data_IF_345125021798
#
_entry.id   IF_345125021798
#
_cell.length_a   1.000
_cell.length_b   1.000
_cell.length_c   1.000
_cell.angle_alpha   90.00
_cell.angle_beta   90.00
_cell.angle_gamma   90.00
#
_symmetry.space_group_name_H-M   'P 1'
#
loop_
_entity.id
_entity.type
_entity.pdbx_description
1 polymer ?
#
# COMPACT_ATOMS: atom_id res chain seq x y z
N UNK A 1 -6.22 1.25 27.61
CA UNK A 1 -4.30 1.40 28.28
C UNK A 1 -4.80 3.15 27.89
N UNK A 2 -4.41 3.91 28.85
CA UNK A 2 -3.32 5.30 29.27
C UNK A 2 -3.14 5.67 27.69
N UNK A 3 -2.30 5.18 27.06
CA UNK A 3 -1.13 5.41 26.10
C UNK A 3 -1.51 4.98 24.39
N UNK A 4 -3.27 4.88 24.21
CA UNK A 4 -3.51 3.83 22.97
C UNK A 4 -5.06 4.49 22.81
N UNK A 5 -5.00 4.81 21.51
CA UNK A 5 -6.47 4.81 21.00
C UNK A 5 -6.73 3.98 19.93
N UNK A 6 -7.47 3.47 19.63
CA UNK A 6 -8.03 2.29 18.67
C UNK A 6 -9.46 2.80 17.79
N UNK A 7 -9.79 2.52 16.59
CA UNK A 7 -10.55 3.10 16.34
C UNK A 7 -10.87 1.77 15.37
N UNK A 8 -12.15 1.29 14.98
CA UNK A 8 -13.06 0.44 14.72
C UNK A 8 -14.42 0.89 13.94
N UNK A 9 -14.26 0.63 12.41
CA UNK A 9 -15.07 0.76 11.34
C UNK A 9 -15.09 -0.07 10.38
N UNK A 10 -16.00 0.19 9.17
CA UNK A 10 -15.85 -0.28 8.07
C UNK A 10 -15.78 0.32 7.16
N UNK A 11 -15.81 0.18 5.81
CA UNK A 11 -15.31 0.50 4.46
C UNK A 11 -16.40 1.44 4.05
N UNK A 12 -16.77 2.48 3.27
CA UNK A 12 -18.45 2.68 3.08
C UNK A 12 -18.94 2.03 2.27
N UNK A 13 -20.31 1.78 2.37
CA UNK A 13 -21.29 0.66 2.13
C UNK A 13 -22.30 -0.10 3.47
N UNK A 14 -22.86 -1.24 3.45
CA UNK A 14 -23.22 -1.77 4.16
C UNK A 14 -22.36 -2.66 5.48
N UNK A 15 -22.80 -2.33 6.77
CA UNK A 15 -22.07 -3.26 7.48
C UNK A 15 -21.87 -5.11 7.23
N UNK A 16 -22.93 -5.23 6.66
CA UNK A 16 -22.99 -6.61 6.71
C UNK A 16 -21.96 -7.39 5.65
N UNK A 17 -21.72 -6.64 4.31
CA UNK A 17 -21.23 -6.78 2.92
C UNK A 17 -20.13 -6.04 3.02
N UNK A 18 -19.25 -4.99 4.32
CA UNK A 18 -18.58 -4.06 3.65
C UNK A 18 -17.13 -4.89 4.48
N UNK A 19 -15.71 -4.31 3.91
CA UNK A 19 -14.52 -4.60 5.16
C UNK A 19 -14.33 -4.40 6.02
N UNK A 20 -14.64 -4.70 7.36
CA UNK A 20 -14.18 -3.91 8.23
C UNK A 20 -12.49 -3.67 8.93
N UNK A 21 -12.21 -2.47 9.09
CA UNK A 21 -11.43 -2.56 9.99
C UNK A 21 -10.76 -2.48 11.15
N UNK A 22 -9.87 -2.52 12.08
CA UNK A 22 -9.37 -1.72 13.41
C UNK A 22 -7.75 -1.36 13.02
N UNK A 23 -7.79 0.04 13.63
CA UNK A 23 -6.82 1.13 13.27
C UNK A 23 -6.29 1.25 15.34
N UNK A 24 -5.29 0.95 15.19
CA UNK A 24 -4.73 1.19 16.53
C UNK A 24 -2.96 1.91 16.75
N UNK A 25 -3.29 3.23 17.80
CA UNK A 25 -2.29 4.08 17.60
C UNK A 25 -1.82 3.68 19.18
N UNK A 26 -0.78 3.81 19.05
CA UNK A 26 -0.06 3.79 20.71
C UNK A 26 1.27 4.47 20.81
N UNK A 27 1.39 4.72 22.19
CA UNK A 27 2.55 6.01 22.08
C UNK A 27 3.18 5.31 23.86
N UNK A 28 4.40 5.54 23.38
CA UNK A 28 5.43 5.46 24.54
C UNK A 28 6.57 6.97 24.41
N UNK A 29 7.24 7.20 25.67
CA UNK A 29 7.77 8.15 25.79
C UNK A 29 8.75 7.72 26.73
N UNK A 30 10.21 8.39 26.37
CA UNK A 30 10.72 8.43 27.43
C UNK A 30 10.85 8.81 29.04
N UNK A 31 10.06 9.89 29.14
CA UNK A 31 10.01 10.68 30.06
C UNK A 31 8.39 11.52 30.27
N UNK A 32 8.24 11.78 31.36
CA UNK A 32 6.85 12.77 31.12
C UNK A 32 5.30 11.65 31.29
N UNK A 33 4.27 12.53 31.16
CA UNK A 33 2.70 11.75 31.04
C UNK A 33 2.23 11.55 29.73
N UNK A 34 1.79 10.26 29.73
CA UNK A 34 1.03 9.91 28.56
C UNK A 34 -0.81 9.51 28.96
N UNK A 35 -1.40 10.80 28.14
CA UNK A 35 -2.92 10.49 28.61
C UNK A 35 -3.64 9.94 27.13
N UNK A 36 -4.41 9.22 27.24
CA UNK A 36 -5.22 8.79 25.84
C UNK A 36 -6.71 9.00 25.85
N UNK A 37 -7.51 9.79 25.32
CA UNK A 37 -8.81 9.78 25.71
C UNK A 37 -9.46 9.02 24.14
N UNK A 38 -11.36 9.19 24.19
CA UNK A 38 -11.81 8.25 23.06
C UNK A 38 -10.83 8.72 21.25
N UNK A 39 -10.37 9.44 21.61
CA UNK A 39 -9.54 10.44 20.31
C UNK A 39 -8.27 11.12 19.93
N UNK A 40 -7.78 10.91 20.82
CA UNK A 40 -6.69 11.82 21.27
C UNK A 40 -5.09 11.12 22.27
N UNK A 41 -4.22 11.48 21.97
CA UNK A 41 -2.90 10.98 22.72
C UNK A 41 -2.43 12.18 22.86
N UNK A 42 -2.28 12.71 24.39
CA UNK A 42 -1.62 14.17 24.89
C UNK A 42 -0.14 13.43 25.50
N UNK A 43 0.66 13.93 25.03
CA UNK A 43 2.05 13.65 25.27
C UNK A 43 2.41 15.07 26.43
N UNK A 44 2.67 14.71 27.34
CA UNK A 44 3.26 16.11 28.52
C UNK A 44 5.16 15.85 28.88
N UNK A 45 5.59 17.08 28.72
CA UNK A 45 6.93 16.70 29.50
C UNK A 45 7.96 15.46 28.82
N UNK A 46 7.96 15.10 27.65
CA UNK A 46 8.90 14.48 27.11
C UNK A 46 9.73 15.48 26.49
N UNK A 47 10.83 14.53 26.32
CA UNK A 47 12.19 14.78 25.46
C UNK A 47 11.62 14.39 23.69
N UNK A 48 11.73 12.59 24.00
CA UNK A 48 11.13 11.86 23.06
C UNK A 48 9.38 11.13 23.14
N UNK A 49 9.01 10.59 21.79
CA UNK A 49 8.12 10.28 21.66
C UNK A 49 8.06 8.75 20.22
N UNK A 50 7.44 7.92 20.80
CA UNK A 50 7.62 6.93 19.50
C UNK A 50 5.78 6.64 19.40
N UNK A 51 5.81 6.80 18.44
CA UNK A 51 4.24 6.57 17.95
C UNK A 51 4.59 5.32 16.60
N UNK A 52 3.41 4.33 17.47
CA UNK A 52 2.86 2.94 16.83
C UNK A 52 1.96 2.77 16.28
N UNK A 53 1.48 2.61 15.08
CA UNK A 53 0.70 2.65 14.13
C UNK A 53 0.65 1.34 13.79
N UNK A 54 -0.39 0.46 14.07
CA UNK A 54 -0.97 -0.40 13.17
C UNK A 54 -2.61 -0.30 12.76
N UNK A 55 -2.64 -1.37 11.61
CA UNK A 55 -3.89 -1.13 10.94
C UNK A 55 -3.76 -2.65 10.51
N UNK A 56 -5.17 -3.14 10.95
CA UNK A 56 -5.99 -4.42 10.21
C UNK A 56 -7.38 -4.34 9.31
N UNK A 57 -7.25 -5.35 8.42
CA UNK A 57 -8.52 -5.02 7.68
C UNK A 57 -8.93 -6.77 7.88
N UNK A 58 -10.64 -6.86 7.98
CA UNK A 58 -11.45 -8.01 7.53
C UNK A 58 -10.87 -8.82 5.92
N UNK A 59 -10.20 -7.92 5.31
CA UNK A 59 -10.23 -8.73 4.16
C UNK A 59 -8.92 -10.06 4.61
N UNK A 60 -9.59 -11.53 3.18
CA UNK A 60 -9.13 -11.92 3.37
C UNK A 60 -9.06 -13.07 2.15
N UNK A 61 -9.12 -12.30 1.20
CA UNK A 61 -9.40 -13.25 -0.45
C UNK A 61 -10.13 -12.31 -0.78
N UNK A 62 -10.45 -12.31 -2.50
CA UNK A 62 -11.04 -12.26 -3.61
C UNK A 62 -12.17 -12.78 -3.65
N UNK A 63 -11.88 -14.28 -2.81
CA UNK A 63 -13.17 -15.02 -3.19
C UNK A 63 -13.88 -15.14 -1.48
N UNK A 64 -13.84 -14.34 -0.61
CA UNK A 64 -14.20 -14.37 0.81
C UNK A 64 -14.93 -13.60 1.17
N UNK A 65 -16.42 -13.58 1.59
CA UNK A 65 -17.09 -12.63 2.39
C UNK A 65 -16.29 -11.73 3.33
N UNK A 66 -16.11 -10.77 3.19
CA UNK A 66 -15.58 -9.81 4.70
C UNK A 66 -15.67 -9.96 5.81
N UNK A 67 -17.25 -10.62 6.11
CA UNK A 67 -18.01 -10.33 7.22
C UNK A 67 -17.92 -12.06 8.27
N UNK A 68 -18.13 -12.75 7.15
CA UNK A 68 -18.26 -14.26 7.68
C UNK A 68 -17.54 -15.32 7.20
N UNK A 69 -16.41 -14.37 6.50
CA UNK A 69 -15.30 -15.59 6.31
C UNK A 69 -13.74 -14.90 6.30
N UNK A 70 -13.91 -13.19 6.99
CA UNK A 70 -12.89 -12.61 7.01
C UNK A 70 -11.54 -12.99 8.05
N UNK A 71 -10.79 -12.71 8.16
CA UNK A 71 -9.58 -12.32 9.03
C UNK A 71 -10.19 -11.76 9.94
N UNK A 72 -9.37 -12.04 11.33
CA UNK A 72 -9.51 -12.04 13.06
C UNK A 72 -8.88 -10.65 12.67
N UNK A 73 -9.32 -9.39 12.31
CA UNK A 73 -8.66 -8.00 12.13
C UNK A 73 -8.64 -7.48 13.48
N UNK A 74 -9.16 -7.86 14.49
CA UNK A 74 -9.44 -7.12 16.15
C UNK A 74 -7.81 -8.05 16.69
N UNK A 75 -8.38 -9.35 16.75
CA UNK A 75 -7.08 -9.91 17.11
C UNK A 75 -5.42 -9.69 16.69
N UNK A 76 -5.63 -9.62 15.53
CA UNK A 76 -4.38 -9.58 14.33
C UNK A 76 -3.88 -7.92 14.98
N UNK A 77 -4.76 -6.87 14.78
CA UNK A 77 -4.31 -5.72 15.31
C UNK A 77 -3.62 -5.31 16.74
N UNK A 78 -4.67 -6.26 17.86
CA UNK A 78 -4.08 -6.16 18.68
C UNK A 78 -2.97 -6.67 19.38
N UNK A 79 -2.27 -8.33 18.74
CA UNK A 79 -1.35 -8.60 18.47
C UNK A 79 -0.31 -8.25 18.13
N UNK A 80 -0.51 -7.27 16.54
CA UNK A 80 0.68 -6.68 16.54
C UNK A 80 0.87 -5.54 17.08
N UNK A 81 0.37 -5.03 17.76
CA UNK A 81 0.26 -3.90 18.15
C UNK A 81 0.81 -4.25 19.82
N UNK A 82 1.06 -5.08 20.42
CA UNK A 82 1.39 -5.99 22.19
C UNK A 82 2.92 -6.02 21.08
N UNK A 83 3.41 -6.67 19.87
CA UNK A 83 4.42 -7.00 19.75
C UNK A 83 5.10 -5.71 19.57
N UNK A 84 5.18 -5.01 18.83
CA UNK A 84 5.72 -3.95 18.14
C UNK A 84 5.99 -2.94 19.20
N UNK A 85 5.56 -2.68 20.55
CA UNK A 85 6.39 -1.94 21.47
C UNK A 85 7.24 -2.83 22.68
N UNK A 86 7.40 -4.06 22.30
CA UNK A 86 8.32 -4.70 22.55
C UNK A 86 9.59 -4.72 22.28
N UNK A 87 9.97 -3.82 21.22
CA UNK A 87 11.61 -3.33 20.33
C UNK A 87 11.33 -1.73 20.22
N UNK A 88 12.76 -1.69 20.49
CA UNK A 88 13.00 0.02 20.42
C UNK A 88 12.46 0.41 19.14
N UNK A 89 12.72 1.98 18.84
CA UNK A 89 12.80 2.16 17.64
C UNK A 89 14.26 2.20 17.29
N UNK A 90 14.78 2.04 17.44
CA UNK A 90 16.06 1.83 16.76
C UNK A 90 16.21 0.41 16.75
N UNK A 91 16.02 -0.72 16.75
CA UNK A 91 15.80 -1.56 16.64
C UNK A 91 14.67 -2.46 15.11
N UNK A 92 13.87 -1.75 15.44
CA UNK A 92 12.53 -1.51 14.69
C UNK A 92 13.10 -0.77 13.17
N UNK A 93 13.83 0.47 13.55
CA UNK A 93 14.78 1.32 12.28
C UNK A 93 15.90 0.45 11.29
N UNK A 94 16.45 -0.28 12.22
CA UNK A 94 17.58 -1.18 11.37
C UNK A 94 16.89 -2.23 10.73
N UNK A 95 15.73 -3.01 11.65
CA UNK A 95 15.31 -4.07 10.86
C UNK A 95 14.58 -3.57 9.13
N UNK A 96 14.22 -2.21 8.90
CA UNK A 96 13.54 -1.74 7.98
C UNK A 96 14.66 -1.77 7.20
N UNK A 97 15.78 -0.63 7.50
CA UNK A 97 16.66 -0.64 6.59
C UNK A 97 17.24 -1.44 6.40
N UNK A 98 17.41 -2.84 6.91
CA UNK A 98 18.19 -4.17 6.28
C UNK A 98 17.58 -4.58 5.36
N UNK A 99 16.50 -4.73 5.73
CA UNK A 99 14.97 -5.43 4.76
C UNK A 99 15.03 -4.39 3.40
N UNK A 100 15.16 -3.45 3.56
CA UNK A 100 14.44 -2.60 2.62
C UNK A 100 15.83 -2.41 1.38
N UNK A 101 17.03 -2.17 2.12
CA UNK A 101 18.06 -2.17 1.39
C UNK A 101 18.43 -3.66 0.34
N UNK A 102 17.93 -4.24 0.66
CA UNK A 102 18.65 -5.49 0.34
C UNK A 102 17.63 -5.95 -0.91
N UNK A 103 16.78 -5.14 -1.24
CA UNK A 103 15.67 -5.06 -2.49
C UNK A 103 16.00 -3.76 -3.24
N UNK A 104 15.83 -2.56 -1.82
CA UNK A 104 16.96 -1.31 -3.31
C UNK A 104 18.28 -1.28 -3.63
N UNK A 105 18.80 -1.50 -3.28
CA UNK A 105 20.50 -2.16 -3.85
C UNK A 105 20.68 -2.94 -4.65
N UNK A 106 19.86 -3.50 -5.06
CA UNK A 106 20.06 -4.55 -6.31
C UNK A 106 19.92 -3.72 -8.03
N UNK A 107 19.35 -2.31 -7.65
CA UNK A 107 19.70 -1.46 -9.07
C UNK A 107 20.07 -0.25 -9.06
N UNK A 108 21.16 0.38 -9.84
CA UNK A 108 21.23 1.85 -9.33
C UNK A 108 20.89 2.34 -11.27
N UNK A 109 20.20 3.39 -10.85
CA UNK A 109 20.34 4.39 -11.86
C UNK A 109 21.25 5.59 -11.56
N UNK A 110 22.17 6.57 -12.56
CA UNK A 110 22.65 7.59 -12.76
C UNK A 110 22.54 8.31 -14.39
N UNK A 111 21.91 9.00 -13.99
CA UNK A 111 21.45 9.93 -15.40
C UNK A 111 23.12 11.38 -15.30
N UNK A 112 23.85 11.20 -16.11
CA UNK A 112 24.63 12.48 -16.03
C UNK A 112 25.25 12.44 -14.80
N UNK A 113 25.95 13.66 -14.52
CA UNK A 113 26.20 14.16 -13.01
C UNK A 113 25.44 14.62 -12.24
N UNK A 114 25.23 14.04 -10.95
CA UNK A 114 24.20 14.36 -10.48
C UNK A 114 24.52 15.55 -9.63
N UNK A 115 24.03 16.40 -9.78
CA UNK A 115 24.09 17.85 -9.03
C UNK A 115 22.59 17.74 -7.75
N UNK A 116 23.44 16.94 -6.51
CA UNK A 116 22.13 17.06 -5.41
C UNK A 116 22.06 18.34 -4.97
N UNK A 117 21.46 18.84 -5.07
CA UNK A 117 20.77 20.10 -4.02
C UNK A 117 19.86 19.82 -3.50
N UNK A 118 20.38 19.75 -1.91
CA UNK A 118 19.29 19.46 -0.54
C UNK A 118 18.92 20.60 -0.06
N UNK A 119 19.41 21.62 -0.43
CA UNK A 119 19.24 23.01 -0.32
C UNK A 119 17.51 23.83 -0.84
N UNK A 120 17.22 23.00 -2.04
CA UNK A 120 16.00 23.42 -2.75
C UNK A 120 14.84 22.34 -1.82
N UNK A 121 13.59 22.28 -1.80
CA UNK A 121 12.85 21.35 -1.41
C UNK A 121 12.33 21.21 -3.51
N UNK A 122 12.23 19.63 -3.22
CA UNK A 122 11.80 18.92 -4.66
C UNK A 122 10.59 19.32 -5.09
N UNK A 123 9.34 20.18 -4.42
CA UNK A 123 8.46 20.88 -5.38
C UNK A 123 9.06 21.68 -6.11
N UNK A 124 10.11 22.48 -5.25
CA UNK A 124 10.68 24.05 -6.33
C UNK A 124 11.61 23.75 -7.22
N UNK A 125 12.34 22.07 -7.18
CA UNK A 125 12.92 21.68 -8.17
C UNK A 125 12.11 21.45 -8.99
N UNK A 126 10.81 20.64 -9.29
CA UNK A 126 9.88 20.03 -9.89
C UNK A 126 9.24 21.44 -10.72
N UNK A 127 8.94 22.52 -10.11
CA UNK A 127 8.55 23.71 -10.99
C UNK A 127 9.63 24.33 -11.89
N UNK A 128 10.92 23.98 -11.25
CA UNK A 128 12.19 24.92 -12.90
C UNK A 128 12.22 23.58 -13.54
N UNK A 129 11.85 22.48 -13.47
CA UNK A 129 12.14 21.35 -14.21
C UNK A 129 11.27 21.61 -15.02
N UNK A 130 9.78 21.76 -14.83
CA UNK A 130 8.86 22.29 -16.05
C UNK A 130 8.95 23.39 -16.48
N UNK A 131 9.46 24.71 -16.31
CA UNK A 131 9.83 25.83 -16.82
C UNK A 131 10.87 25.73 -17.38
N UNK A 132 11.77 24.77 -17.10
CA UNK A 132 13.20 24.79 -18.35
C UNK A 132 13.21 23.23 -19.35
N UNK A 133 11.62 22.72 -19.31
CA UNK A 133 11.29 21.47 -19.69
C UNK A 133 12.21 20.60 -19.61
N UNK A 134 12.82 20.35 -18.80
CA UNK A 134 13.31 19.42 -18.42
C UNK A 134 15.19 19.66 -17.75
N UNK A 135 15.86 18.68 -18.01
CA UNK A 135 17.54 19.02 -17.85
C UNK A 135 17.88 19.10 -16.46
N UNK A 136 17.52 18.26 -15.47
CA UNK A 136 18.04 17.75 -14.48
C UNK A 136 18.31 16.25 -13.91
N UNK A 137 19.11 15.58 -14.39
CA UNK A 137 19.86 14.25 -14.48
C UNK A 137 19.25 13.94 -12.55
N UNK A 138 19.83 14.37 -11.78
CA UNK A 138 19.32 14.13 -10.58
C UNK A 138 17.75 13.82 -10.14
N UNK A 139 17.01 14.99 -10.36
CA UNK A 139 15.25 14.76 -10.44
C UNK A 139 14.74 13.53 -11.34
N UNK A 140 15.70 13.53 -12.60
CA UNK A 140 14.69 12.20 -13.30
C UNK A 140 15.30 10.93 -12.41
N UNK A 141 16.45 10.38 -12.05
CA UNK A 141 17.41 9.68 -10.84
C UNK A 141 16.21 9.49 -10.08
N UNK A 142 16.05 10.71 -9.24
CA UNK A 142 15.11 10.30 -7.79
C UNK A 142 13.81 10.17 -8.44
N UNK A 143 12.93 10.53 -9.45
CA UNK A 143 12.18 10.01 -10.03
C UNK A 143 11.75 8.62 -9.99
N UNK A 144 12.46 7.89 -10.91
CA UNK A 144 12.93 6.55 -11.48
C UNK A 144 12.99 5.70 -9.70
N UNK A 145 13.75 6.33 -8.76
CA UNK A 145 14.25 5.70 -8.20
C UNK A 145 13.34 5.42 -6.76
N UNK A 146 11.99 6.66 -6.49
CA UNK A 146 11.30 6.78 -6.31
C UNK A 146 9.62 5.45 -6.64
N UNK A 147 10.07 5.91 -8.03
CA UNK A 147 8.77 4.98 -8.68
C UNK A 147 9.28 2.99 -7.78
N UNK A 148 10.36 2.98 -8.03
CA UNK A 148 10.96 1.82 -7.67
C UNK A 148 10.55 1.36 -5.94
N UNK A 149 10.83 2.41 -5.21
CA UNK A 149 10.53 2.69 -3.75
C UNK A 149 8.96 2.68 -3.39
N UNK A 150 8.00 2.85 -4.30
CA UNK A 150 6.43 3.02 -4.40
C UNK A 150 6.13 1.39 -4.66
N UNK A 151 6.66 0.86 -5.76
CA UNK A 151 6.45 -1.07 -6.25
C UNK A 151 7.13 -1.69 -4.89
N UNK A 152 7.90 -1.21 -3.95
CA UNK A 152 8.67 -2.21 -2.87
C UNK A 152 7.60 -2.26 -1.39
N UNK A 153 6.65 -1.24 -2.07
CA UNK A 153 6.42 -0.93 -0.46
C UNK A 153 5.05 -1.08 -0.85
N UNK A 154 4.80 -1.43 -1.69
CA UNK A 154 3.00 -2.19 -1.90
C UNK A 154 3.24 -3.64 -2.76
N UNK A 155 4.17 -4.03 -2.73
CA UNK A 155 3.99 -5.47 -3.83
C UNK A 155 5.18 -6.42 -2.80
N UNK A 156 5.75 -6.21 -1.93
CA UNK A 156 6.43 -7.54 -1.31
C UNK A 156 5.64 -8.27 -0.74
N UNK A 157 4.28 -8.32 -0.58
CA UNK A 157 3.74 -9.53 -0.07
C UNK A 157 2.74 -9.79 -0.56
N UNK A 158 1.89 -11.03 -0.38
CA UNK A 158 1.01 -11.44 -1.06
C UNK A 158 -0.42 -10.87 -0.29
N UNK A 159 -1.10 -10.51 -1.44
CA UNK A 159 -2.70 -9.54 -0.98
C UNK A 159 -2.89 -8.93 -2.39
N UNK A 160 -3.03 -7.82 -2.34
CA UNK A 160 -3.50 -6.80 -3.79
C UNK A 160 -2.67 -6.62 -4.13
N UNK A 161 -2.71 -6.44 -5.44
CA UNK A 161 -1.71 -5.66 -6.21
C UNK A 161 -2.30 -4.22 -6.45
N UNK A 162 -1.05 -3.32 -6.51
CA UNK A 162 -1.24 -2.04 -6.60
C UNK A 162 -2.63 -1.59 -7.62
N UNK A 163 -3.30 -0.95 -7.09
CA UNK A 163 -4.67 -0.42 -8.17
C UNK A 163 -4.06 0.61 -9.21
N UNK A 164 -5.61 1.40 -9.48
CA UNK A 164 -4.93 2.59 -10.60
C UNK A 164 -3.76 3.27 -10.26
N UNK A 165 -4.32 4.09 -8.37
CA UNK A 165 -2.75 5.24 -8.39
C UNK A 165 -2.10 5.38 -7.19
N UNK A 166 -2.21 3.32 -6.73
CA UNK A 166 -1.44 2.61 -5.57
C UNK A 166 -2.18 2.89 -4.50
N UNK A 167 -1.71 2.25 -3.23
CA UNK A 167 -2.18 1.72 -2.00
C UNK A 167 -3.04 2.34 -1.17
N UNK A 168 -2.16 4.07 -1.61
CA UNK A 168 -2.18 5.11 -0.30
C UNK A 168 -2.88 6.02 -0.86
N UNK A 169 -3.98 6.57 -0.09
CA UNK A 169 -4.89 7.78 -1.01
C UNK A 169 -5.05 8.67 0.55
N UNK A 170 -4.74 10.33 0.25
CA UNK A 170 -5.80 11.20 1.14
C UNK A 170 -6.66 11.15 1.17
N UNK A 171 -7.79 10.50 0.19
CA UNK A 171 -9.30 10.94 -0.08
C UNK A 171 -9.62 9.90 0.66
N UNK A 172 -11.20 9.62 1.05
CA UNK A 172 -12.21 8.79 2.02
C UNK A 172 -12.45 8.86 0.28
N UNK A 173 -12.79 9.08 -0.78
CA UNK A 173 -13.15 8.41 -1.84
C UNK A 173 -12.08 9.04 -3.07
N UNK A 174 -11.15 8.17 -3.24
CA UNK A 174 -10.16 8.56 -4.12
C UNK A 174 -10.71 8.32 -5.49
N UNK A 175 -10.08 9.25 -6.18
CA UNK A 175 -10.27 9.42 -7.75
C UNK A 175 -10.17 7.60 -8.38
N UNK A 176 -10.84 7.54 -9.37
CA UNK A 176 -11.34 6.36 -9.87
C UNK A 176 -11.41 4.66 -8.90
N UNK A 177 -11.86 5.40 -7.72
CA UNK A 177 -12.37 4.78 -6.34
C UNK A 177 -11.72 3.47 -6.10
N UNK A 178 -10.51 3.38 -6.49
CA UNK A 178 -9.45 2.15 -6.27
C UNK A 178 -9.87 1.08 -6.88
N UNK A 179 -9.99 1.62 -8.00
CA UNK A 179 -10.42 0.59 -9.38
C UNK A 179 -9.39 -0.13 -9.96
N UNK A 180 -9.17 -1.55 -10.24
CA UNK A 180 -7.86 -2.16 -11.03
C UNK A 180 -8.45 -1.83 -12.55
N UNK A 181 -7.76 -1.00 -13.38
CA UNK A 181 -7.78 -0.56 -14.53
C UNK A 181 -7.26 -1.56 -15.44
N UNK A 182 -7.56 -3.06 -15.67
CA UNK A 182 -7.06 -3.81 -16.43
C UNK A 182 -6.70 -4.08 -17.79
N UNK A 183 -6.45 -2.99 -18.57
CA UNK A 183 -5.87 -2.54 -19.96
C UNK A 183 -5.10 -2.40 -20.35
N UNK A 184 -4.87 -1.23 -19.47
CA UNK A 184 -2.90 -0.54 -19.41
C UNK A 184 -2.67 -0.39 -17.96
N UNK A 185 -3.36 0.04 -17.13
CA UNK A 185 -2.60 0.93 -16.04
C UNK A 185 -2.23 0.01 -14.77
N UNK A 186 -2.85 -0.84 -14.55
CA UNK A 186 -2.43 -2.12 -14.06
C UNK A 186 -1.31 -2.68 -14.39
N UNK A 187 -1.22 -3.14 -15.58
CA UNK A 187 0.23 -3.21 -16.21
C UNK A 187 1.02 -2.65 -15.97
N UNK A 188 1.08 -1.02 -16.34
CA UNK A 188 2.33 -0.34 -15.99
C UNK A 188 3.01 0.04 -14.97
N UNK A 189 1.83 -0.37 -14.00
CA UNK A 189 2.24 -0.29 -12.20
C UNK A 189 3.60 -1.00 -12.43
N UNK A 190 3.81 -2.32 -13.02
CA UNK A 190 4.51 -3.43 -12.88
C UNK A 190 5.17 -3.45 -13.41
N UNK A 191 5.55 -2.93 -15.26
CA UNK A 191 6.41 -3.29 -15.93
C UNK A 191 7.59 -2.48 -15.55
N UNK A 192 8.10 -1.94 -14.45
CA UNK A 192 9.54 -1.61 -14.14
C UNK A 192 9.69 -2.98 -13.03
N UNK A 193 9.15 -3.96 -12.79
CA UNK A 193 9.89 -4.79 -11.73
C UNK A 193 10.81 -5.51 -12.48
N UNK A 194 10.48 -6.28 -13.58
CA UNK A 194 11.57 -7.45 -13.72
C UNK A 194 12.76 -6.15 -14.27
N UNK A 195 12.62 -5.50 -15.54
CA UNK A 195 13.69 -4.52 -15.54
C UNK A 195 14.64 -3.62 -14.88
N UNK A 196 14.15 -3.65 -13.21
CA UNK A 196 14.40 -2.94 -12.26
C UNK A 196 15.30 -3.89 -11.43
N UNK A 197 15.14 -5.49 -11.14
CA UNK A 197 15.99 -6.56 -10.60
C UNK A 197 14.65 -6.62 -9.25
N UNK A 198 13.80 -6.92 -9.73
CA UNK A 198 12.54 -6.43 -8.72
C UNK A 198 11.50 -7.66 -8.83
N UNK A 199 12.28 -9.30 -9.35
CA UNK A 199 10.87 -9.81 -10.21
C UNK A 199 9.82 -10.37 -8.99
N UNK A 200 9.98 -10.13 -7.81
CA UNK A 200 9.01 -10.95 -7.14
C UNK A 200 8.10 -9.82 -6.57
N UNK A 201 8.06 -8.55 -6.75
CA UNK A 201 7.47 -7.62 -6.57
C UNK A 201 5.78 -7.86 -7.59
N UNK A 202 5.98 -9.11 -8.45
CA UNK A 202 4.81 -9.43 -9.47
C UNK A 202 3.42 -10.06 -8.63
N UNK A 203 4.33 -10.93 -8.19
CA UNK A 203 3.43 -11.94 -6.88
C UNK A 203 1.76 -11.46 -6.97
N UNK A 204 1.47 -10.16 -6.37
CA UNK A 204 0.08 -9.99 -5.69
C UNK A 204 -0.44 -9.99 -7.62
N UNK A 205 0.32 -9.08 -8.55
CA UNK A 205 -0.41 -9.60 -9.60
C UNK A 205 -0.43 -10.51 -9.77
N UNK A 206 0.10 -11.61 -9.89
CA UNK A 206 -0.25 -12.85 -10.34
C UNK A 206 -1.13 -13.62 -9.56
N UNK A 207 -1.20 -13.22 -7.96
CA UNK A 207 -2.40 -13.93 -7.64
C UNK A 207 -3.88 -13.44 -7.84
N UNK A 208 -4.07 -12.23 -8.69
CA UNK A 208 -5.03 -11.36 -8.98
C UNK A 208 -4.82 -11.82 -10.53
N UNK A 209 -4.21 -11.75 -11.07
CA UNK A 209 -4.28 -12.68 -12.54
C UNK A 209 -5.57 -14.01 -12.55
N UNK A 210 -4.95 -14.98 -11.14
CA UNK A 210 -5.64 -16.26 -11.41
C UNK A 210 -7.01 -15.99 -10.81
N UNK A 211 -7.22 -15.15 -10.13
CA UNK A 211 -8.34 -14.37 -9.48
C UNK A 211 -9.57 -14.25 -10.59
N UNK A 212 -8.85 -13.38 -11.58
CA UNK A 212 -9.65 -12.79 -12.61
C UNK A 212 -9.75 -14.04 -13.78
N UNK A 213 -9.05 -15.16 -13.92
CA UNK A 213 -9.18 -16.16 -14.75
C UNK A 213 -9.97 -16.76 -14.29
N UNK A 214 -10.43 -17.14 -12.42
CA UNK A 214 -11.38 -17.91 -12.15
C UNK A 214 -12.93 -17.62 -12.75
N UNK A 215 -12.74 -16.27 -12.09
CA UNK A 215 -14.16 -15.42 -12.40
C UNK A 215 -14.80 -14.79 -13.86
N UNK A 216 -13.76 -14.95 -15.10
CA UNK A 216 -13.79 -15.05 -15.74
C UNK A 216 -14.00 -15.50 -16.78
N UNK A 217 -14.08 -16.75 -16.42
CA UNK A 217 -14.55 -18.29 -17.14
C UNK A 217 -16.31 -18.00 -17.04
N UNK A 218 -16.49 -17.94 -15.88
CA UNK A 218 -18.53 -17.14 -15.56
C UNK A 218 -18.30 -16.70 -16.74
N UNK A 219 -18.01 -14.96 -16.78
CA UNK A 219 -18.13 -13.80 -17.70
C UNK A 219 -17.67 -14.84 -18.89
N UNK A 220 -17.44 -14.75 -19.65
CA UNK A 220 -16.81 -15.75 -21.05
C UNK A 220 -17.71 -16.48 -21.32
N UNK A 221 -19.17 -17.42 -20.11
CA UNK A 221 -19.77 -18.49 -20.86
C UNK A 221 -21.28 -17.60 -20.68
N UNK A 222 -21.16 -16.69 -19.64
CA UNK A 222 -22.59 -16.15 -19.48
C UNK A 222 -23.04 -14.77 -20.45
N UNK A 223 -21.53 -13.98 -20.54
CA UNK A 223 -21.93 -12.93 -21.50
C UNK A 223 -21.57 -13.18 -23.16
N UNK A 224 -20.56 -14.00 -23.18
CA UNK A 224 -20.29 -13.71 -24.33
C UNK A 224 -20.24 -15.54 -25.26
N UNK A 225 -21.30 -16.22 -24.39
CA UNK A 225 -21.88 -17.73 -25.09
C UNK A 225 -20.07 -18.90 -25.07
N UNK A 226 -19.08 -17.94 -24.47
CA UNK A 226 -17.72 -18.98 -25.02
C UNK A 226 -17.61 -20.11 -23.91
N UNK A 227 -17.30 -21.25 -23.98
CA UNK A 227 -17.31 -22.38 -23.40
C UNK A 227 -15.64 -22.43 -22.85
N UNK A 228 -14.56 -22.07 -23.96
CA UNK A 228 -13.21 -22.05 -23.35
C UNK A 228 -12.20 -20.90 -22.89
N UNK A 229 -11.83 -20.97 -22.54
CA UNK A 229 -10.89 -19.68 -21.69
C UNK A 229 -11.75 -18.82 -20.95
N UNK A 230 -11.53 -17.48 -20.61
CA UNK A 230 -12.05 -16.69 -19.72
C UNK A 230 -12.13 -15.11 -20.07
N UNK A 231 -12.39 -14.27 -19.53
CA UNK A 231 -12.21 -12.89 -20.18
C UNK A 231 -12.49 -11.64 -18.73
N UNK A 232 -12.23 -10.57 -18.98
CA UNK A 232 -12.24 -9.39 -17.89
C UNK A 232 -12.53 -8.42 -18.44
N UNK A 233 -13.44 -7.57 -18.44
CA UNK A 233 -13.79 -6.11 -18.74
C UNK A 233 -12.57 -5.32 -18.60
N UNK A 234 -12.78 -4.22 -18.66
CA UNK A 234 -11.49 -2.99 -18.15
C UNK A 234 -11.28 -2.41 -17.39
N UNK A 235 -12.42 -2.85 -16.14
CA UNK A 235 -12.17 -2.60 -14.86
C UNK A 235 -12.57 -3.64 -14.36
N UNK A 236 -12.11 -3.37 -12.75
CA UNK A 236 -12.07 -4.65 -12.35
C UNK A 236 -11.95 -4.49 -10.27
N UNK A 237 -12.06 -4.86 -9.51
CA UNK A 237 -12.16 -4.44 -8.22
C UNK A 237 -10.93 -5.56 -7.37
N UNK A 238 -10.95 -5.67 -5.97
CA UNK A 238 -10.49 -6.24 -5.43
C UNK A 238 -10.81 -7.73 -5.09
N UNK A 239 -12.57 -8.07 -5.66
CA UNK A 239 -13.00 -8.99 -5.32
C UNK A 239 -12.57 -10.02 -7.27
N UNK A 240 -11.75 -8.92 -7.99
CA UNK A 240 -11.74 -9.45 -9.36
C UNK A 240 -13.00 -9.48 -10.31
N UNK A 241 -13.41 -8.62 -9.90
CA UNK A 241 -15.12 -8.69 -10.70
C UNK A 241 -14.59 -8.61 -12.34
N UNK A 242 -14.95 -9.62 -13.37
CA UNK A 242 -15.05 -9.10 -14.83
C UNK A 242 -16.15 -9.17 -15.72
N UNK A 243 -16.83 -8.89 -15.19
CA UNK A 243 -18.60 -8.62 -16.09
C UNK A 243 -17.93 -8.02 -16.69
N UNK A 244 -18.47 -6.82 -17.64
CA UNK A 244 -18.64 -5.72 -18.25
C UNK A 244 -19.48 -4.63 -17.61
N UNK A 245 -18.62 -3.75 -17.71
CA UNK A 245 -19.04 -1.90 -17.03
C UNK A 245 -19.71 -1.33 -18.00
#
# INVERSE_FOLDING_TARGET
SDNQVTVIGHATGDELHSIHFCSILKALSDEGVIHASDSTITISGATTATLFFVNETSFSGSDKHPVSQGADYLANAADDAWHLVNFSYDALRNRHISDYVELFGRFRLRLGKPVFDNKRPTNQQLLEYTDNKGGNPYLETLYAQYGRYLLISCSRTKGVPANLQGLWTPHLYSPWRGNYTVNINLEENYWPACPSNLPEMTMPLDDFIASLAANGKHTARNYYGIERGWCSSHNSDIWAMTNPV
#
